data_IF_873323641884
#
_entry.id   IF_873323641884
#
_cell.length_a   1.000
_cell.length_b   1.000
_cell.length_c   1.000
_cell.angle_alpha   90.00
_cell.angle_beta   90.00
_cell.angle_gamma   90.00
#
_symmetry.space_group_name_H-M   'P 1'
#
loop_
_entity.id
_entity.type
_entity.pdbx_description
1 polymer ?
#
# COMPACT_ATOMS: atom_id res chain seq x y z
N UNK A 1 17.52 10.89 6.74
CA UNK A 1 16.07 11.18 6.21
C UNK A 1 15.82 11.41 5.04
N UNK A 2 16.40 12.12 3.99
CA UNK A 2 16.19 11.86 2.71
C UNK A 2 16.66 10.77 1.79
N UNK A 3 17.72 9.80 2.26
CA UNK A 3 18.04 8.28 1.77
C UNK A 3 16.85 7.61 1.65
N UNK A 4 15.79 7.64 2.90
CA UNK A 4 14.53 7.53 3.32
C UNK A 4 13.22 7.36 2.50
N UNK A 5 13.36 8.85 2.55
CA UNK A 5 12.15 9.76 1.78
C UNK A 5 11.73 9.15 0.11
N UNK A 6 13.21 9.60 -0.20
CA UNK A 6 13.57 9.05 -1.74
C UNK A 6 13.83 7.31 -2.01
N UNK A 7 13.71 6.53 -1.26
CA UNK A 7 13.95 5.34 -1.43
C UNK A 7 12.46 4.77 -1.82
N UNK A 8 12.94 3.24 -2.93
CA UNK A 8 11.51 3.04 -3.15
C UNK A 8 10.54 1.76 -2.48
N UNK A 9 11.85 1.41 -1.79
CA UNK A 9 11.35 0.76 -0.63
C UNK A 9 10.51 1.01 0.34
N UNK A 10 10.57 2.17 0.48
CA UNK A 10 9.90 3.13 1.30
C UNK A 10 8.40 4.03 0.99
N UNK A 11 8.52 3.59 -0.68
CA UNK A 11 7.38 4.53 -1.09
C UNK A 11 5.81 4.30 -1.02
N UNK A 12 5.32 2.90 -0.19
CA UNK A 12 4.04 3.14 -0.19
C UNK A 12 3.63 3.27 1.50
N UNK A 13 4.87 3.75 2.06
CA UNK A 13 4.43 4.33 3.48
C UNK A 13 4.18 5.97 3.41
N UNK A 14 3.20 6.70 4.09
CA UNK A 14 3.49 7.53 4.93
C UNK A 14 4.48 8.24 5.37
N UNK A 15 4.67 9.65 5.39
CA UNK A 15 5.81 10.14 5.85
C UNK A 15 5.87 9.67 7.10
N UNK A 16 5.03 9.99 8.00
CA UNK A 16 4.17 9.86 9.43
C UNK A 16 4.91 8.25 9.43
N UNK A 17 4.50 7.15 8.79
CA UNK A 17 5.24 6.20 9.29
C UNK A 17 6.49 5.86 8.85
N UNK A 18 7.08 6.37 7.59
CA UNK A 18 8.49 6.65 7.36
C UNK A 18 9.16 7.29 8.66
N UNK A 19 8.90 7.99 9.40
CA UNK A 19 9.40 9.14 10.71
C UNK A 19 9.05 7.89 11.49
N UNK A 20 8.42 7.30 12.09
CA UNK A 20 8.33 6.23 13.17
C UNK A 20 9.27 4.92 12.84
N UNK A 21 9.16 4.33 11.85
CA UNK A 21 10.24 3.36 11.39
C UNK A 21 11.33 3.77 11.77
N UNK A 22 11.84 4.85 10.86
CA UNK A 22 13.20 5.05 11.02
C UNK A 22 13.53 5.30 12.69
N UNK A 23 12.80 6.07 13.54
CA UNK A 23 13.30 5.56 15.29
C UNK A 23 13.62 4.56 15.82
N UNK A 24 12.36 3.29 14.68
CA UNK A 24 12.56 1.76 15.07
C UNK A 24 13.49 1.26 14.48
N UNK A 25 14.25 1.83 13.59
CA UNK A 25 15.02 1.10 13.11
C UNK A 25 16.64 1.75 13.63
N UNK A 26 16.57 2.86 14.67
CA UNK A 26 17.84 3.76 15.26
C UNK A 26 18.34 4.64 14.21
N UNK A 27 17.97 4.75 12.77
CA UNK A 27 18.15 5.61 11.94
C UNK A 27 18.34 7.20 12.27
N UNK A 28 17.01 7.63 12.50
CA UNK A 28 17.08 9.10 12.93
C UNK A 28 15.60 9.14 13.82
N UNK A 29 15.72 10.08 14.95
CA UNK A 29 15.27 10.32 16.17
C UNK A 29 14.81 11.77 15.41
N UNK A 30 13.15 11.92 15.23
CA UNK A 30 12.57 13.36 14.68
C UNK A 30 11.32 13.34 14.66
N UNK A 31 10.35 14.25 15.34
CA UNK A 31 9.12 13.51 15.00
C UNK A 31 8.55 14.20 13.77
N UNK A 32 7.66 13.95 13.08
CA UNK A 32 7.18 14.06 12.05
C UNK A 32 7.13 15.41 10.97
N UNK A 33 6.85 16.26 11.79
CA UNK A 33 6.82 17.72 11.68
C UNK A 33 8.20 18.44 11.38
N UNK A 34 9.42 17.59 11.52
CA UNK A 34 10.24 17.98 11.11
C UNK A 34 10.80 17.28 9.89
N UNK A 35 10.38 15.92 9.99
CA UNK A 35 10.00 15.43 8.50
C UNK A 35 9.86 16.28 7.37
N UNK A 36 8.88 16.50 7.51
CA UNK A 36 7.67 17.55 6.74
C UNK A 36 8.64 18.78 6.40
N UNK A 37 8.77 19.62 7.43
CA UNK A 37 9.41 20.94 7.28
C UNK A 37 10.59 20.52 6.14
N UNK A 38 11.73 19.74 6.18
CA UNK A 38 12.88 18.98 5.93
C UNK A 38 12.70 18.29 4.41
N UNK A 39 11.47 17.73 4.41
CA UNK A 39 11.14 18.04 2.89
C UNK A 39 10.83 18.87 1.97
N UNK A 40 9.77 19.99 2.49
CA UNK A 40 9.47 21.28 1.92
C UNK A 40 11.19 21.86 1.89
N UNK A 41 12.14 22.76 2.57
CA UNK A 41 12.96 22.88 2.67
C UNK A 41 14.32 22.48 1.25
N UNK A 42 13.89 21.50 1.65
CA UNK A 42 15.21 20.50 0.23
C UNK A 42 14.55 19.89 -0.46
N UNK A 43 13.52 20.69 -1.01
CA UNK A 43 12.53 20.27 -2.31
C UNK A 43 12.56 18.64 -2.15
N UNK A 44 12.48 18.09 -1.27
CA UNK A 44 12.71 16.69 -1.79
C UNK A 44 11.38 15.83 -2.56
N UNK A 45 11.59 15.16 -3.68
CA UNK A 45 10.80 14.32 -4.18
C UNK A 45 10.86 12.95 -3.43
N UNK A 46 9.39 12.39 -3.31
CA UNK A 46 9.26 10.92 -3.56
C UNK A 46 9.26 10.62 -4.39
N UNK A 47 9.43 9.50 -4.64
CA UNK A 47 8.85 8.39 -5.72
C UNK A 47 7.69 8.28 -5.92
N UNK A 48 7.18 8.46 -7.01
CA UNK A 48 5.09 8.13 -6.83
C UNK A 48 5.37 7.09 -7.93
N UNK A 49 6.05 6.00 -8.11
CA UNK A 49 5.63 5.18 -9.06
C UNK A 49 4.66 3.93 -8.64
N UNK A 50 3.92 3.81 -8.99
CA UNK A 50 2.73 3.02 -9.21
C UNK A 50 3.10 1.35 -9.14
N UNK A 51 2.93 0.59 -8.00
CA UNK A 51 3.27 -1.12 -8.34
C UNK A 51 2.05 -1.82 -8.55
N UNK A 52 0.81 -1.45 -8.06
CA UNK A 52 -0.27 -2.38 -8.68
C UNK A 52 -0.85 -1.25 -9.62
N UNK A 53 -1.08 -2.71 -10.67
CA UNK A 53 -1.61 -2.37 -12.07
C UNK A 53 -2.83 -1.27 -12.30
N UNK A 54 -2.96 -0.51 -13.10
CA UNK A 54 -3.93 0.47 -13.28
C UNK A 54 -5.67 -0.57 -13.01
N UNK A 55 -6.22 0.40 -12.00
CA UNK A 55 -7.62 -0.14 -11.96
C UNK A 55 -8.11 -0.37 -13.56
N UNK A 56 -8.82 -1.47 -13.38
CA UNK A 56 -9.55 -1.30 -15.01
C UNK A 56 -10.65 -0.96 -14.99
N UNK A 57 -10.45 0.07 -16.36
CA UNK A 57 -11.80 1.21 -16.61
C UNK A 57 -13.07 0.54 -16.93
N UNK A 58 -12.95 -0.91 -17.30
CA UNK A 58 -13.74 -1.41 -18.27
C UNK A 58 -14.35 -3.01 -17.57
N UNK A 59 -15.77 -2.55 -16.88
CA UNK A 59 -16.27 -3.97 -15.93
C UNK A 59 -16.13 -5.53 -17.22
N UNK A 60 -16.33 -6.55 -16.21
CA UNK A 60 -16.79 -7.46 -16.91
C UNK A 60 -18.16 -7.87 -17.41
N UNK A 61 -18.27 -7.71 -19.34
CA UNK A 61 -19.38 -7.56 -19.64
C UNK A 61 -19.82 -8.92 -20.76
N UNK A 62 -21.15 -9.83 -20.19
CA UNK A 62 -21.25 -10.85 -21.62
C UNK A 62 -22.07 -10.39 -22.65
N UNK A 63 -21.70 -11.01 -23.94
CA UNK A 63 -22.22 -10.43 -25.10
C UNK A 63 -23.76 -11.64 -25.13
N UNK A 64 -23.56 -12.41 -24.59
CA UNK A 64 -24.38 -13.87 -24.81
C UNK A 64 -24.56 -14.57 -23.16
N UNK A 65 -25.42 -15.35 -22.91
CA UNK A 65 -26.08 -16.07 -21.84
C UNK A 65 -24.73 -17.14 -22.00
N UNK A 66 -24.14 -17.42 -20.54
CA UNK A 66 -23.38 -18.73 -20.52
C UNK A 66 -21.52 -18.42 -20.64
N UNK A 67 -21.84 -17.12 -20.73
CA UNK A 67 -19.93 -16.69 -21.41
C UNK A 67 -19.15 -16.19 -20.19
N UNK A 68 -19.92 -16.07 -19.25
CA UNK A 68 -19.28 -15.72 -18.09
C UNK A 68 -20.00 -16.28 -16.90
N UNK A 69 -19.27 -17.05 -15.65
CA UNK A 69 -19.70 -17.81 -14.40
C UNK A 69 -18.76 -17.00 -13.62
N UNK A 70 -19.60 -15.93 -12.44
CA UNK A 70 -19.22 -16.53 -11.42
C UNK A 70 -19.26 -17.16 -10.00
N UNK A 71 -18.31 -18.38 -9.81
CA UNK A 71 -18.07 -19.11 -8.69
C UNK A 71 -17.40 -18.64 -7.54
N UNK A 72 -18.49 -17.97 -6.73
CA UNK A 72 -17.78 -17.89 -5.32
C UNK A 72 -17.49 -19.36 -4.20
N UNK A 73 -16.33 -19.47 -3.75
CA UNK A 73 -16.60 -20.73 -3.24
C UNK A 73 -16.57 -20.05 -1.70
N UNK A 74 -17.18 -20.40 -0.89
CA UNK A 74 -17.48 -20.31 0.41
C UNK A 74 -17.34 -21.42 1.37
N UNK A 75 -16.14 -21.54 2.40
CA UNK A 75 -15.83 -22.24 3.10
C UNK A 75 -16.77 -22.19 5.08
N UNK A 76 -17.71 -23.01 5.00
CA UNK A 76 -18.52 -22.78 5.85
C UNK A 76 -17.88 -23.70 7.39
N UNK A 77 -18.06 -22.92 8.07
CA UNK A 77 -17.53 -23.25 9.77
C UNK A 77 -18.47 -23.85 10.39
N UNK A 78 -18.50 -25.49 10.85
CA UNK A 78 -19.79 -26.22 11.27
C UNK A 78 -19.53 -25.78 12.48
N UNK A 79 -20.59 -26.11 13.67
CA UNK A 79 -20.77 -26.24 14.80
C UNK A 79 -19.86 -27.13 15.90
N UNK A 80 -19.09 -28.32 15.28
CA UNK A 80 -18.18 -28.64 15.49
C UNK A 80 -16.93 -28.86 15.32
N UNK A 81 -16.34 -27.22 15.06
CA UNK A 81 -15.59 -26.34 14.39
C UNK A 81 -14.55 -26.60 12.96
N UNK A 82 -15.30 -27.75 12.59
CA UNK A 82 -14.89 -28.27 11.21
C UNK A 82 -15.16 -27.50 10.19
N UNK A 83 -14.36 -27.77 8.98
CA UNK A 83 -14.77 -26.65 7.69
C UNK A 83 -14.94 -27.22 6.78
N UNK A 84 -15.96 -27.31 6.08
CA UNK A 84 -16.71 -27.83 4.49
C UNK A 84 -16.51 -26.73 3.62
#
# INVERSE_FOLDING_TARGET
MRSMVQSEDYRHLSVGSIARLASRLGKVYACTSTWYRAIQNGNWIRSRKRIYPTKPRVGLRATKPNEYWHVDTTIVRLLDGSRV
#
